data_IF_682002662543
#
_entry.id   IF_682002662543
#
_cell.length_a   1.000
_cell.length_b   1.000
_cell.length_c   1.000
_cell.angle_alpha   90.00
_cell.angle_beta   90.00
_cell.angle_gamma   90.00
#
_symmetry.space_group_name_H-M   'P 1'
#
loop_
_entity.id
_entity.type
_entity.pdbx_description
1 polymer ?
#
# COMPACT_ATOMS: atom_id res chain seq x y z
N UNK A 1 -7.21 11.64 -22.27
CA UNK A 1 -6.02 11.30 -20.84
C UNK A 1 -5.10 11.95 -20.47
N UNK A 2 -5.40 11.71 -19.12
CA UNK A 2 -4.52 12.52 -18.81
C UNK A 2 -2.78 11.22 -18.39
N UNK A 3 -1.44 11.78 -18.27
CA UNK A 3 -0.87 11.04 -19.04
C UNK A 3 -0.56 10.76 -17.17
N UNK A 4 -0.36 9.60 -17.34
CA UNK A 4 0.98 9.26 -16.07
C UNK A 4 2.45 9.82 -15.68
N UNK A 5 2.33 9.84 -14.73
CA UNK A 5 3.64 10.54 -14.02
C UNK A 5 4.51 8.91 -12.96
N UNK A 6 5.53 9.16 -13.40
CA UNK A 6 6.40 8.38 -12.87
C UNK A 6 7.59 8.96 -12.31
N UNK A 7 8.06 8.68 -11.03
CA UNK A 7 9.10 9.44 -10.34
C UNK A 7 9.44 8.88 -8.61
N UNK A 8 10.78 8.74 -8.30
CA UNK A 8 10.84 8.25 -6.89
C UNK A 8 10.94 9.15 -5.87
N UNK A 9 10.52 8.71 -5.11
CA UNK A 9 10.64 9.21 -3.18
C UNK A 9 11.17 8.91 -2.40
N UNK A 10 11.67 9.35 -1.61
CA UNK A 10 12.42 9.03 -0.58
C UNK A 10 11.55 9.03 0.69
N UNK A 11 11.04 7.85 1.43
CA UNK A 11 10.06 7.16 2.46
C UNK A 11 11.05 6.17 2.92
N UNK A 12 10.98 6.55 4.49
CA UNK A 12 10.90 5.70 5.31
C UNK A 12 12.22 4.84 5.60
N UNK A 13 13.58 5.26 4.74
CA UNK A 13 14.77 4.86 4.43
C UNK A 13 14.95 4.65 3.17
N UNK A 14 13.70 4.24 2.60
CA UNK A 14 13.66 3.56 0.96
C UNK A 14 13.56 4.73 -0.15
N UNK A 15 14.34 4.41 -1.34
CA UNK A 15 13.66 5.15 -2.56
C UNK A 15 12.47 4.39 -3.03
N UNK A 16 11.32 5.01 -3.22
CA UNK A 16 9.77 4.53 -3.35
C UNK A 16 9.72 4.79 -4.50
N UNK A 17 9.67 4.12 -5.48
CA UNK A 17 8.91 4.05 -7.02
C UNK A 17 7.43 4.47 -7.05
N UNK A 18 7.15 5.09 -7.28
CA UNK A 18 5.30 5.43 -7.58
C UNK A 18 4.93 6.00 -8.98
N UNK A 19 3.91 5.52 -9.79
CA UNK A 19 2.87 6.13 -10.96
C UNK A 19 1.98 6.63 -10.05
N UNK A 20 1.50 8.24 -10.84
CA UNK A 20 0.43 8.97 -10.33
C UNK A 20 0.07 9.37 -11.39
N UNK A 21 -1.15 10.17 -10.90
CA UNK A 21 -2.10 10.99 -12.14
C UNK A 21 -3.25 11.88 -11.22
N UNK A 22 -3.42 12.73 -11.21
CA UNK A 22 -4.44 13.87 -11.24
C UNK A 22 -4.01 14.53 -10.10
N UNK A 23 -5.08 15.36 -9.69
CA UNK A 23 -4.80 16.64 -8.42
C UNK A 23 -6.35 16.02 -7.90
N UNK A 24 -6.11 16.47 -6.48
CA UNK A 24 -7.00 16.59 -5.37
C UNK A 24 -7.55 15.58 -4.42
N UNK A 25 -7.95 15.12 -3.35
CA UNK A 25 -7.77 14.18 -2.41
C UNK A 25 -6.74 12.71 -3.02
N UNK A 26 -6.16 12.70 -2.09
CA UNK A 26 -4.72 11.74 -1.98
C UNK A 26 -5.57 10.18 -2.08
N UNK A 27 -5.41 9.44 -2.89
CA UNK A 27 -5.94 7.98 -2.98
C UNK A 27 -4.52 6.98 -3.04
N UNK A 28 -4.30 6.32 -2.10
CA UNK A 28 -3.15 4.98 -2.17
C UNK A 28 -3.54 4.50 -2.78
N UNK A 29 -2.81 3.67 -3.49
CA UNK A 29 -3.02 1.91 -4.10
C UNK A 29 -2.20 0.59 -4.04
N UNK A 30 -2.25 0.30 -2.93
CA UNK A 30 -1.31 -0.78 -2.80
C UNK A 30 -1.64 -1.90 -3.58
N UNK A 31 -0.36 -2.36 -3.95
CA UNK A 31 -0.58 -3.72 -5.11
C UNK A 31 -0.31 -5.17 -4.18
N UNK A 32 -0.66 -6.15 -5.13
CA UNK A 32 -0.73 -7.69 -4.35
C UNK A 32 0.60 -8.15 -4.72
N UNK A 33 0.57 -9.12 -4.30
CA UNK A 33 1.91 -10.46 -4.67
C UNK A 33 2.04 -11.29 -6.10
N UNK A 34 2.64 -11.23 -6.50
CA UNK A 34 4.20 -10.72 -7.27
C UNK A 34 3.69 -9.58 -8.61
N UNK A 35 3.16 -8.77 -7.79
CA UNK A 35 2.53 -7.31 -8.55
C UNK A 35 3.34 -5.95 -8.36
N UNK A 36 3.18 -4.97 -9.29
CA UNK A 36 3.66 -3.65 -8.87
C UNK A 36 2.83 -2.40 -8.94
N UNK A 37 2.90 -1.40 -9.02
CA UNK A 37 1.60 -0.32 -9.44
C UNK A 37 0.95 -0.35 -10.80
N UNK A 38 1.88 -1.82 -11.91
CA UNK A 38 1.07 -1.85 -12.93
C UNK A 38 -0.47 -2.21 -12.72
N UNK A 39 -0.06 -3.22 -11.93
CA UNK A 39 -2.08 -3.55 -11.87
C UNK A 39 -2.94 -2.42 -11.59
N UNK A 40 -2.55 -1.45 -11.13
CA UNK A 40 -3.61 -0.40 -10.61
C UNK A 40 -3.57 0.81 -12.12
N UNK A 41 -3.16 -0.07 -13.35
CA UNK A 41 -2.93 1.38 -14.28
C UNK A 41 -4.17 1.53 -15.02
N UNK A 42 -5.06 0.68 -14.94
CA UNK A 42 -6.59 0.84 -15.30
C UNK A 42 -7.82 2.06 -14.17
N UNK A 43 -6.95 2.14 -13.17
CA UNK A 43 -7.68 2.75 -12.14
C UNK A 43 -6.74 3.70 -11.90
N UNK A 44 -6.03 4.29 -12.00
CA UNK A 44 -4.99 5.28 -11.93
C UNK A 44 -5.85 6.29 -13.03
N UNK A 45 -5.74 6.51 -14.16
CA UNK A 45 -6.74 7.17 -14.85
C UNK A 45 -8.08 7.74 -14.84
N UNK A 46 -8.82 6.81 -14.56
CA UNK A 46 -10.27 6.78 -13.72
C UNK A 46 -10.23 7.87 -12.78
N UNK A 47 -9.54 7.12 -11.74
CA UNK A 47 -9.84 7.89 -10.25
C UNK A 47 -8.92 9.43 -10.48
N UNK A 48 -8.56 9.33 -11.39
CA UNK A 48 -7.95 10.97 -12.06
C UNK A 48 -9.09 11.78 -12.37
N UNK A 49 -9.59 11.10 -13.55
CA UNK A 49 -10.46 12.29 -13.82
C UNK A 49 -11.65 12.04 -13.26
N UNK A 50 -11.79 11.40 -12.20
CA UNK A 50 -12.81 11.71 -10.87
C UNK A 50 -12.14 12.57 -10.05
N UNK A 51 -11.70 13.25 -10.08
CA UNK A 51 -10.74 14.41 -9.29
C UNK A 51 -9.98 14.06 -8.49
N UNK A 52 -9.48 12.54 -7.92
CA UNK A 52 -8.54 12.41 -7.15
C UNK A 52 -6.80 12.66 -7.64
N UNK A 53 -6.01 12.79 -6.61
CA UNK A 53 -4.31 12.62 -6.71
C UNK A 53 -4.61 11.19 -6.56
N UNK A 54 -4.00 10.34 -7.46
CA UNK A 54 -4.51 8.45 -7.57
C UNK A 54 -2.86 8.70 -7.10
N UNK A 55 -2.42 7.65 -6.41
CA UNK A 55 -1.08 7.01 -6.64
C UNK A 55 -0.58 6.01 -6.37
N UNK A 56 -0.18 4.94 -7.06
CA UNK A 56 0.08 3.69 -7.21
C UNK A 56 1.83 3.49 -6.38
N UNK A 57 1.86 3.17 -5.34
CA UNK A 57 3.84 2.51 -5.47
C UNK A 57 4.03 1.37 -5.68
N UNK A 58 5.19 1.10 -5.97
CA UNK A 58 5.86 -0.07 -6.33
C UNK A 58 6.23 -0.58 -4.52
N UNK A 59 5.65 -1.29 -3.50
CA UNK A 59 6.40 -1.61 -2.67
C UNK A 59 7.14 -1.84 -2.34
N UNK A 60 7.59 -2.01 -1.27
CA UNK A 60 9.54 -2.41 -0.68
C UNK A 60 9.39 -3.07 -1.09
N UNK A 61 10.66 -3.69 -1.67
CA UNK A 61 10.78 -4.71 -2.62
C UNK A 61 10.53 -5.76 -3.83
N UNK A 62 9.35 -4.35 -4.30
CA UNK A 62 9.05 -4.58 -5.96
C UNK A 62 9.18 -3.67 -6.61
N UNK A 63 9.26 -3.70 -7.53
CA UNK A 63 9.66 -3.01 -9.01
C UNK A 63 10.66 -2.11 -8.82
N UNK A 64 10.59 -0.78 -9.06
CA UNK A 64 11.71 0.30 -9.50
C UNK A 64 11.60 0.49 -7.66
N UNK A 65 11.78 0.22 -6.68
CA UNK A 65 11.73 0.28 -5.52
C UNK A 65 12.65 -0.24 -4.50
N UNK A 66 13.61 0.32 -4.08
CA UNK A 66 14.47 -0.59 -3.25
C UNK A 66 14.28 -1.91 -2.23
N UNK A 67 14.61 -2.82 -2.34
CA UNK A 67 15.12 -4.21 -1.80
C UNK A 67 15.99 -4.38 -0.89
N UNK A 68 15.42 -3.56 0.93
CA UNK A 68 16.18 -3.96 1.67
C UNK A 68 16.87 -5.70 1.87
N UNK A 69 18.16 -5.67 2.18
CA UNK A 69 18.20 -7.59 2.55
C UNK A 69 17.96 -8.12 3.79
N UNK A 70 17.87 -7.29 4.58
CA UNK A 70 17.49 -8.00 5.68
C UNK A 70 15.54 -8.50 5.89
N UNK A 71 14.90 -9.79 6.18
CA UNK A 71 13.87 -10.54 6.50
C UNK A 71 13.01 -9.22 7.26
N UNK A 72 13.94 -8.48 8.93
CA UNK A 72 13.46 -7.86 9.62
C UNK A 72 13.23 -6.37 9.10
N UNK A 73 13.34 -6.06 7.49
CA UNK A 73 12.67 -4.93 7.02
C UNK A 73 11.34 -4.87 6.43
N UNK A 74 11.13 -6.09 6.33
CA UNK A 74 9.38 -6.64 5.79
C UNK A 74 8.22 -6.84 6.85
N UNK A 75 8.36 -6.03 8.10
CA UNK A 75 6.93 -6.10 8.57
C UNK A 75 6.35 -5.86 8.19
N UNK A 76 4.81 -5.84 8.82
CA UNK A 76 4.24 -5.00 8.66
C UNK A 76 4.38 -3.41 8.92
N UNK A 77 4.75 -3.01 9.79
CA UNK A 77 5.58 -1.97 10.35
C UNK A 77 6.23 -0.83 9.51
N UNK A 78 6.78 -1.74 9.05
CA UNK A 78 8.17 -1.11 7.70
C UNK A 78 7.01 -0.74 6.67
N UNK A 79 6.08 -1.58 5.87
CA UNK A 79 5.33 -1.35 4.78
C UNK A 79 4.50 -0.09 5.12
N UNK A 80 3.61 -0.59 6.58
CA UNK A 80 2.70 1.15 6.58
C UNK A 80 3.31 1.93 6.80
N UNK A 81 4.72 1.91 7.45
CA UNK A 81 6.01 2.83 7.46
C UNK A 81 6.51 3.86 6.32
N UNK A 82 6.55 3.06 5.47
CA UNK A 82 6.47 3.30 3.89
C UNK A 82 5.39 4.42 3.36
N UNK A 83 4.55 4.23 3.49
CA UNK A 83 2.84 4.48 3.19
C UNK A 83 2.84 5.66 3.87
N UNK A 84 2.82 5.73 5.27
CA UNK A 84 2.81 6.94 6.25
C UNK A 84 3.74 8.34 5.41
N UNK A 85 5.32 7.77 5.53
CA UNK A 85 5.90 8.77 4.77
C UNK A 85 5.93 9.13 3.60
N UNK A 86 5.09 8.30 2.62
CA UNK A 86 4.74 8.51 0.90
C UNK A 86 3.62 9.99 1.04
N UNK A 87 2.67 9.69 2.20
CA UNK A 87 1.73 10.99 2.34
C UNK A 87 2.28 12.15 2.73
N UNK A 88 3.29 11.98 3.69
CA UNK A 88 4.18 13.06 4.21
C UNK A 88 5.39 14.15 2.90
N UNK A 89 5.68 13.02 2.64
CA UNK A 89 6.64 13.32 1.08
C UNK A 89 5.63 13.99 0.25
N UNK A 90 4.50 13.71 -0.21
CA UNK A 90 3.91 14.54 -0.65
C UNK A 90 3.21 15.59 -0.44
N UNK A 91 3.29 16.36 0.59
CA UNK A 91 2.91 16.83 1.00
C UNK A 91 0.98 17.12 1.79
N UNK A 92 0.77 16.15 1.69
CA UNK A 92 -0.47 15.57 2.55
C UNK A 92 -1.08 15.15 3.73
N UNK A 93 -1.67 15.44 4.22
CA UNK A 93 -2.24 15.48 5.96
C UNK A 93 -2.87 14.02 5.66
N UNK A 94 -3.75 13.88 4.71
CA UNK A 94 -5.09 12.71 4.89
C UNK A 94 -4.94 11.73 3.54
N UNK A 95 -4.75 10.68 3.67
CA UNK A 95 -5.30 9.90 2.29
C UNK A 95 -6.40 8.95 2.50
N UNK A 96 -6.88 8.61 1.15
CA UNK A 96 -7.75 6.96 1.39
C UNK A 96 -7.08 5.99 0.62
N UNK A 97 -6.64 4.93 1.30
CA UNK A 97 -5.84 3.74 1.13
C UNK A 97 -6.48 2.86 0.13
N UNK A 98 -6.25 1.94 -0.50
CA UNK A 98 -6.58 1.03 -1.13
C UNK A 98 -5.82 0.04 -1.02
N UNK A 99 -6.15 -1.43 -1.04
CA UNK A 99 -4.81 -2.87 -1.24
C UNK A 99 -5.89 -4.03 -1.38
N UNK A 100 -5.07 -4.76 -2.72
CA UNK A 100 -5.17 -5.93 -3.28
C UNK A 100 -4.18 -6.98 -2.42
N UNK A 101 -4.83 -8.38 -2.49
CA UNK A 101 -4.16 -9.36 -2.22
C UNK A 101 -2.97 -9.04 -1.19
N UNK A 102 -1.85 -9.34 -1.09
CA UNK A 102 -0.80 -8.69 -0.08
C UNK A 102 -1.19 -6.89 0.50
N UNK A 103 -1.05 -6.26 -0.65
CA UNK A 103 -1.93 -5.09 -0.02
C UNK A 103 -2.81 -4.31 0.74
N UNK A 104 -3.75 -5.86 0.96
CA UNK A 104 -4.67 -5.30 1.85
C UNK A 104 -4.50 -5.00 3.20
N UNK A 105 -3.56 -6.33 3.91
CA UNK A 105 -2.95 -6.00 4.98
C UNK A 105 -2.53 -4.94 5.17
N UNK A 106 -2.18 -4.25 4.25
CA UNK A 106 -0.99 -2.72 4.36
C UNK A 106 -1.98 -1.95 4.74
N UNK A 107 -3.32 -1.91 3.86
CA UNK A 107 -3.93 -1.03 3.64
C UNK A 107 -4.79 -0.99 5.22
N UNK A 108 -5.13 -2.33 5.90
CA UNK A 108 -6.44 -2.36 7.09
C UNK A 108 -5.17 -2.01 8.12
N UNK A 109 -4.33 -2.14 8.20
CA UNK A 109 -3.29 -1.77 9.19
C UNK A 109 -2.54 -0.76 9.25
N UNK A 110 -2.95 0.02 8.39
CA UNK A 110 -2.41 1.29 8.09
C UNK A 110 -3.62 2.28 8.64
N UNK A 111 -5.17 1.94 8.18
CA UNK A 111 -6.24 2.69 8.73
C UNK A 111 -6.88 2.14 10.14
N UNK A 112 -6.05 1.16 10.38
CA UNK A 112 -6.23 0.93 11.39
C UNK A 112 -4.99 1.79 13.00
N UNK A 113 -4.33 2.23 12.50
CA UNK A 113 -2.67 2.21 13.38
C UNK A 113 -2.69 4.01 13.13
N UNK A 114 -3.05 4.25 12.10
CA UNK A 114 -3.09 5.53 11.55
C UNK A 114 -4.37 6.59 10.93
N UNK A 115 -5.29 6.37 11.74
CA UNK A 115 -6.51 6.24 11.39
C UNK A 115 -6.72 8.00 11.46
N UNK A 116 -5.48 8.71 11.96
CA UNK A 116 -5.14 10.38 11.66
C UNK A 116 -4.91 10.60 9.74
N UNK A 117 -4.42 9.85 9.83
CA UNK A 117 -3.94 9.73 8.24
C UNK A 117 -5.03 9.42 6.88
N UNK A 118 -5.44 8.01 7.46
CA UNK A 118 -6.13 7.07 6.52
C UNK A 118 -7.84 7.22 6.98
N UNK A 119 -8.28 8.20 6.28
CA UNK A 119 -10.16 8.49 6.50
C UNK A 119 -10.64 7.65 5.98
N UNK A 120 -10.23 6.63 4.76
CA UNK A 120 -11.21 5.20 4.78
C UNK A 120 -10.11 4.49 3.67
N UNK A 121 -10.75 3.17 3.94
CA UNK A 121 -9.57 2.39 3.70
C UNK A 121 -10.95 1.31 2.23
N UNK A 122 -10.11 1.02 1.21
CA UNK A 122 -10.13 -0.19 0.42
C UNK A 122 -9.67 -1.39 0.41
N UNK A 123 -10.76 -2.44 0.93
CA UNK A 123 -9.37 -4.06 0.60
C UNK A 123 -10.12 -4.53 0.03
N UNK A 124 -9.53 -5.69 -1.54
CA UNK A 124 -10.09 -6.20 -2.10
C UNK A 124 -9.56 -7.82 -2.10
N UNK A 125 -10.27 -8.45 -2.38
CA UNK A 125 -9.66 -10.09 -2.38
C UNK A 125 -9.23 -10.52 -0.54
N UNK A 126 -8.86 -9.48 0.37
CA UNK A 126 -8.42 -10.13 1.92
C UNK A 126 -9.34 -9.64 2.61
N UNK A 127 -10.19 -9.64 3.14
CA UNK A 127 -10.91 -9.20 4.34
C UNK A 127 -9.85 -8.96 5.60
N UNK A 128 -10.85 -7.93 6.15
CA UNK A 128 -9.58 -7.70 7.86
C UNK A 128 -10.02 -9.39 8.83
N UNK A 129 -9.79 -9.55 9.28
CA UNK A 129 -9.37 -10.23 10.20
C UNK A 129 -9.45 -10.21 11.80
N UNK A 130 -10.46 -9.91 12.24
CA UNK A 130 -9.91 -9.79 14.21
C UNK A 130 -8.59 -10.87 14.53
N UNK A 131 -7.88 -10.12 15.24
CA UNK A 131 -6.76 -10.83 16.16
C UNK A 131 -7.60 -12.05 16.75
N UNK A 132 -7.07 -13.49 16.02
CA UNK A 132 -7.94 -15.01 16.28
C UNK A 132 -7.12 -15.57 17.87
N UNK A 133 -7.83 -15.97 18.93
CA UNK A 133 -7.63 -16.58 19.65
C UNK A 133 -6.06 -17.43 20.19
N UNK A 134 -5.81 -17.71 18.48
CA UNK A 134 -4.58 -18.71 18.08
C UNK A 134 -3.96 -17.95 17.51
N UNK A 135 -2.05 -18.00 17.57
CA UNK A 135 -1.91 -17.39 16.31
C UNK A 135 -1.99 -17.76 15.53
N UNK A 136 -1.55 -17.00 13.88
CA UNK A 136 -1.41 -17.91 12.71
C UNK A 136 -0.62 -19.25 12.65
N UNK A 137 0.56 -19.00 12.87
CA UNK A 137 1.29 -19.95 12.96
C UNK A 137 0.97 -21.43 13.71
N UNK A 138 0.32 -21.34 14.97
CA UNK A 138 -0.58 -22.76 15.63
C UNK A 138 -2.06 -23.07 14.51
N UNK A 139 -2.17 -22.32 14.08
CA UNK A 139 -3.30 -22.56 12.92
C UNK A 139 -3.08 -23.06 11.54
N UNK A 140 -1.69 -22.57 10.85
CA UNK A 140 -0.72 -23.21 9.76
C UNK A 140 -0.25 -24.82 10.51
N UNK A 141 0.14 -24.79 11.46
CA UNK A 141 0.67 -26.38 11.84
C UNK A 141 -0.50 -27.19 12.20
N UNK A 142 -2.00 -27.00 12.46
CA UNK A 142 -3.05 -27.66 12.76
C UNK A 142 -4.17 -28.31 10.81
N UNK A 143 -3.67 -26.90 10.13
CA UNK A 143 -3.90 -27.52 8.37
C UNK A 143 -3.08 -28.11 7.68
N UNK A 144 -2.14 -28.56 8.24
CA UNK A 144 -0.96 -29.34 8.02
C UNK A 144 -0.48 -30.76 8.29
N UNK A 145 -1.24 -31.06 9.26
CA UNK A 145 -0.92 -32.01 10.15
C UNK A 145 -1.34 -33.61 9.65
N UNK A 146 -1.73 -33.86 8.41
CA UNK A 146 -2.19 -34.96 7.15
C UNK A 146 -0.59 -35.51 6.97
#
# INVERSE_FOLDING_TARGET
>A
MRKLKHRTIKTNGINMHIAEAGEGPLVILCHGFPESWYSWRHQLPVLAEAGYHVVAPDQRGYGDTDAPKALEDYTQFHLVGDIVGLVDALNESTAVIVGHDWGAPVAWNAALWRPDIFNAVGALSVPVTARGAMPPTELMKMGFAD
#
